data_IF_086761668314
#
_entry.id   IF_086761668314
#
_cell.length_a   1.000
_cell.length_b   1.000
_cell.length_c   1.000
_cell.angle_alpha   90.00
_cell.angle_beta   90.00
_cell.angle_gamma   90.00
#
_symmetry.space_group_name_H-M   'P 1'
#
loop_
_entity.id
_entity.type
_entity.pdbx_description
1 polymer ?
#
# COMPACT_ATOMS: atom_id res chain seq x y z
N UNK A 1 12.76 -17.46 -5.64
CA UNK A 1 11.79 -16.45 -4.10
C UNK A 1 11.76 -14.97 -4.63
N UNK A 2 11.42 -14.79 -5.32
CA UNK A 2 11.26 -13.13 -5.82
C UNK A 2 10.82 -12.21 -4.53
N UNK A 3 12.03 -11.64 -3.78
CA UNK A 3 11.31 -10.61 -2.77
C UNK A 3 10.82 -9.47 -4.02
N UNK A 4 9.28 -9.36 -3.48
CA UNK A 4 8.36 -8.42 -4.24
C UNK A 4 8.92 -6.93 -3.67
N UNK A 5 9.91 -5.81 -4.53
CA UNK A 5 10.61 -4.77 -3.88
C UNK A 5 9.83 -3.82 -4.13
N UNK A 6 8.77 -3.53 -5.23
CA UNK A 6 7.86 -2.48 -5.38
C UNK A 6 6.21 -3.16 -6.25
N UNK A 7 5.61 -3.05 -5.63
CA UNK A 7 4.05 -3.24 -6.61
C UNK A 7 3.51 -1.73 -7.07
N UNK A 8 2.98 -2.00 -7.85
CA UNK A 8 2.43 -1.07 -9.08
C UNK A 8 0.91 -1.07 -9.21
N UNK A 9 0.04 -0.30 -8.34
CA UNK A 9 -1.41 -0.42 -7.65
C UNK A 9 -2.05 0.43 -8.29
N UNK A 10 -3.13 0.18 -9.51
CA UNK A 10 -4.42 0.82 -10.28
C UNK A 10 -5.19 1.45 -9.28
N UNK A 11 -5.37 3.37 -8.85
CA UNK A 11 -6.41 3.58 -8.00
C UNK A 11 -7.60 3.60 -8.97
N UNK A 12 -8.86 3.04 -8.42
CA UNK A 12 -10.20 3.50 -8.98
C UNK A 12 -10.50 4.68 -9.23
N UNK A 13 -10.34 5.13 -8.05
CA UNK A 13 -10.18 6.86 -7.78
C UNK A 13 -9.32 7.60 -7.77
N UNK A 14 -9.17 8.04 -9.39
CA UNK A 14 -7.80 8.95 -9.51
C UNK A 14 -7.58 10.37 -8.66
N UNK A 15 -6.08 10.79 -8.24
CA UNK A 15 -6.46 11.48 -7.57
C UNK A 15 -6.08 12.55 -8.28
N UNK A 16 -6.69 13.97 -8.07
CA UNK A 16 -6.75 15.16 -9.23
C UNK A 16 -5.61 16.25 -8.30
N UNK A 17 -4.41 16.49 -8.51
CA UNK A 17 -3.65 17.52 -7.94
C UNK A 17 -3.52 18.10 -9.41
N UNK A 18 -4.53 19.43 -8.78
CA UNK A 18 -4.87 20.41 -10.01
C UNK A 18 -4.63 20.19 -11.05
N UNK A 19 -3.58 20.12 -12.15
CA UNK A 19 -3.70 19.31 -13.58
C UNK A 19 -3.10 18.10 -13.55
N UNK A 20 -2.58 17.84 -12.96
CA UNK A 20 -1.85 16.21 -12.66
C UNK A 20 -3.19 15.64 -12.14
N UNK A 21 -3.06 13.88 -13.04
CA UNK A 21 -3.68 12.87 -12.54
C UNK A 21 -2.91 11.73 -11.98
N UNK A 22 -3.38 11.38 -10.71
CA UNK A 22 -2.28 10.42 -10.67
C UNK A 22 -3.62 8.85 -10.99
N UNK A 23 -3.44 8.06 -11.62
CA UNK A 23 -3.87 7.05 -12.01
C UNK A 23 -3.23 6.06 -10.97
N UNK A 24 -2.21 5.94 -11.40
CA UNK A 24 -1.47 4.67 -10.21
C UNK A 24 -0.43 5.36 -9.64
N UNK A 25 -0.18 4.39 -8.31
CA UNK A 25 0.88 4.32 -7.66
C UNK A 25 1.59 3.47 -7.75
N UNK A 26 2.56 3.16 -7.69
CA UNK A 26 4.02 2.34 -7.06
C UNK A 26 4.37 2.25 -5.53
N UNK A 27 4.09 1.44 -4.78
CA UNK A 27 4.36 1.11 -3.47
C UNK A 27 5.97 0.36 -3.74
N UNK A 28 6.48 0.82 -2.69
CA UNK A 28 7.91 0.72 -2.66
C UNK A 28 7.92 -0.38 -1.26
N UNK A 29 8.36 -1.49 -0.62
CA UNK A 29 8.84 -2.18 0.53
C UNK A 29 8.99 -1.51 1.14
N UNK A 30 8.39 -1.01 2.54
CA UNK A 30 8.92 -0.13 4.23
C UNK A 30 10.49 -0.70 4.46
N UNK A 31 11.35 -0.04 4.48
CA UNK A 31 12.53 -0.12 5.06
C UNK A 31 11.52 0.24 6.64
N UNK A 32 12.39 -0.48 7.94
CA UNK A 32 11.85 0.01 9.46
C UNK A 32 12.14 1.61 9.57
N UNK A 33 12.36 2.57 8.90
CA UNK A 33 12.76 3.96 8.99
C UNK A 33 11.33 4.48 8.57
N UNK A 34 10.49 4.04 7.23
CA UNK A 34 9.54 3.95 7.08
C UNK A 34 8.57 4.60 7.87
N UNK A 35 8.45 3.74 8.71
CA UNK A 35 7.73 2.95 10.15
C UNK A 35 7.56 3.95 11.40
N UNK A 36 9.09 5.04 11.19
CA UNK A 36 8.83 6.10 12.45
C UNK A 36 7.08 6.37 12.92
N UNK A 37 7.40 6.54 13.94
CA UNK A 37 6.40 7.52 14.66
C UNK A 37 5.08 6.71 14.54
N UNK A 38 4.92 5.00 14.03
CA UNK A 38 4.12 4.74 13.86
C UNK A 38 4.05 2.76 14.49
N UNK A 39 2.72 2.68 14.93
CA UNK A 39 2.83 1.74 15.60
C UNK A 39 2.66 0.38 14.08
N UNK A 40 3.17 -0.89 14.13
CA UNK A 40 3.25 -1.85 13.89
C UNK A 40 1.24 -2.46 13.87
N UNK A 41 0.96 -2.17 14.87
CA UNK A 41 0.00 -3.05 15.00
C UNK A 41 -1.30 -2.01 14.13
N UNK A 42 -1.02 -0.26 14.42
CA UNK A 42 -1.82 0.27 13.69
C UNK A 42 -1.88 0.30 11.70
N UNK A 43 -0.84 -0.38 11.57
CA UNK A 43 -0.69 -0.59 10.05
C UNK A 43 -1.01 -1.69 9.70
N UNK A 44 -1.06 -2.64 10.23
CA UNK A 44 -1.90 -3.83 10.54
C UNK A 44 -3.83 -3.88 10.69
N UNK A 45 -3.62 -2.89 11.42
CA UNK A 45 -5.39 -2.78 11.82
C UNK A 45 -5.75 -2.31 9.99
N UNK A 46 -4.83 -1.47 9.48
CA UNK A 46 -5.10 -0.11 8.13
C UNK A 46 -5.31 0.98 9.03
N UNK A 47 -4.94 1.29 9.69
CA UNK A 47 -5.96 2.59 10.74
C UNK A 47 -5.33 3.89 9.94
N UNK A 48 -6.50 4.31 9.45
CA UNK A 48 -5.96 5.75 8.18
C UNK A 48 -4.63 6.64 8.47
N UNK A 49 -5.01 6.68 10.26
CA UNK A 49 -3.88 8.30 10.45
C UNK A 49 -1.90 7.46 10.31
N UNK A 50 -2.34 6.17 10.86
CA UNK A 50 -0.83 4.93 10.63
C UNK A 50 -0.52 4.95 9.00
N UNK A 51 -1.41 4.67 7.97
CA UNK A 51 -1.54 5.07 6.66
C UNK A 51 -1.04 6.60 6.31
N UNK A 52 -1.55 7.35 6.48
CA UNK A 52 -1.34 8.40 6.04
C UNK A 52 0.27 8.79 6.71
N UNK A 53 0.73 8.48 7.36
CA UNK A 53 2.40 8.71 8.05
C UNK A 53 3.46 7.70 6.58
N UNK A 54 2.75 6.43 6.75
CA UNK A 54 3.90 5.61 5.48
C UNK A 54 3.39 5.66 4.23
N UNK A 55 2.35 5.51 3.73
CA UNK A 55 2.69 5.79 2.23
C UNK A 55 3.25 6.77 1.24
N UNK A 56 2.99 8.06 2.06
CA UNK A 56 4.25 8.93 1.57
C UNK A 56 5.80 8.90 0.98
N UNK A 57 6.02 8.02 1.94
CA UNK A 57 7.48 7.61 2.49
C UNK A 57 7.70 6.34 1.35
N UNK A 58 6.61 5.78 0.77
CA UNK A 58 7.32 4.62 -0.16
C UNK A 58 6.22 4.28 -1.06
N UNK A 59 5.53 5.60 -1.32
CA UNK A 59 4.38 5.64 -2.85
C UNK A 59 5.23 6.63 -3.81
N UNK A 60 5.62 6.44 -4.60
CA UNK A 60 5.61 7.14 -6.11
C UNK A 60 4.41 6.79 -7.57
N UNK A 61 3.82 7.80 -7.56
CA UNK A 61 4.56 9.61 -7.14
C UNK A 61 4.04 9.46 -5.02
N UNK A 62 4.79 10.45 -5.25
CA UNK A 62 4.67 10.56 -3.23
C UNK A 62 2.96 11.57 -3.73
N UNK A 63 2.43 10.75 -2.38
CA UNK A 63 1.19 10.45 -2.08
C UNK A 63 1.08 11.54 -0.68
N UNK A 64 0.63 12.90 -0.27
CA UNK A 64 0.40 13.70 0.56
C UNK A 64 -0.55 13.32 1.53
N UNK A 65 -0.17 13.43 2.60
CA UNK A 65 -1.28 13.28 4.08
C UNK A 65 -2.73 13.50 3.25
N UNK A 66 -3.22 14.21 2.81
CA UNK A 66 -3.79 14.80 2.49
C UNK A 66 -4.77 14.52 1.04
N UNK A 67 -3.85 13.70 0.45
CA UNK A 67 -4.24 13.14 -0.58
C UNK A 67 -4.79 11.52 -0.05
N UNK A 68 -3.81 11.36 0.93
CA UNK A 68 -4.56 9.87 1.44
C UNK A 68 -5.39 10.10 2.50
N UNK A 69 -6.02 10.85 3.02
CA UNK A 69 -7.13 11.27 3.83
C UNK A 69 -8.88 11.64 2.41
N UNK A 70 -8.29 11.90 1.31
CA UNK A 70 -8.90 12.01 0.44
C UNK A 70 -9.41 11.23 -0.47
N UNK A 71 -8.34 10.24 -0.53
CA UNK A 71 -8.74 8.51 -1.39
C UNK A 71 -10.31 8.09 -0.89
N UNK A 72 -10.33 7.46 -1.88
CA UNK A 72 -11.74 6.41 -1.96
C UNK A 72 -11.18 5.37 -0.92
N UNK A 73 -12.31 5.01 -0.04
CA UNK A 73 -12.18 3.99 0.68
C UNK A 73 -11.72 2.75 0.80
N UNK A 74 -12.17 2.36 -0.68
CA UNK A 74 -11.78 1.51 -1.73
C UNK A 74 -9.95 1.29 -1.77
N UNK A 75 -9.76 2.57 -2.53
CA UNK A 75 -8.44 2.47 -3.29
C UNK A 75 -7.45 2.68 -1.71
N UNK A 76 -8.18 3.20 -0.41
CA UNK A 76 -6.77 2.94 0.59
C UNK A 76 -7.06 2.09 1.37
N UNK A 77 -8.11 0.63 1.30
CA UNK A 77 -8.24 -0.65 1.59
C UNK A 77 -6.96 -1.15 0.91
N UNK A 78 -6.66 -1.03 -0.61
CA UNK A 78 -6.40 -1.60 -1.72
C UNK A 78 -4.59 -1.35 -1.33
N UNK A 79 -4.18 0.14 -1.16
CA UNK A 79 -2.75 0.46 -1.13
C UNK A 79 -2.77 0.29 0.47
N UNK A 80 -3.27 -0.23 1.61
CA UNK A 80 -3.34 -0.68 2.95
C UNK A 80 -2.75 -1.95 3.23
N UNK A 81 -3.32 -2.67 2.15
CA UNK A 81 -3.09 -4.36 2.08
C UNK A 81 -1.63 -4.80 1.63
N UNK A 82 -1.52 -4.19 0.32
CA UNK A 82 -0.43 -4.07 0.11
C UNK A 82 0.80 -3.99 1.24
N UNK A 83 0.45 -3.03 1.67
CA UNK A 83 1.55 -2.46 2.83
C UNK A 83 1.86 -3.44 3.89
N UNK A 84 0.36 -3.27 4.87
CA UNK A 84 0.50 -4.74 5.11
C UNK A 84 1.43 -6.54 4.86
N UNK A 85 0.82 -6.24 3.40
CA UNK A 85 1.76 -8.08 2.99
C UNK A 85 3.17 -7.43 2.93
N UNK A 86 3.79 -6.16 2.99
CA UNK A 86 4.98 -6.25 2.90
C UNK A 86 5.72 -6.55 4.56
N UNK A 87 4.82 -6.55 5.55
CA UNK A 87 5.15 -6.68 6.45
C UNK A 87 4.98 -8.32 6.91
N UNK A 88 4.62 -9.06 6.53
CA UNK A 88 4.05 -10.10 6.44
C UNK A 88 5.70 -11.37 6.10
N UNK A 89 6.26 -11.73 6.59
CA UNK A 89 7.35 -12.79 7.01
C UNK A 89 7.17 -13.41 5.64
N UNK A 90 8.30 -13.71 5.17
CA UNK A 90 8.30 -15.29 3.75
C UNK A 90 7.90 -16.04 4.00
N UNK A 91 8.23 -16.35 5.39
CA UNK A 91 8.12 -18.01 5.34
C UNK A 91 6.55 -18.27 5.53
N UNK A 92 5.48 -16.90 5.75
CA UNK A 92 4.30 -17.21 6.39
C UNK A 92 3.15 -16.61 5.11
N UNK A 93 3.86 -15.96 3.87
CA UNK A 93 3.03 -15.72 2.57
C UNK A 93 3.20 -16.98 2.17
N UNK A 94 1.41 -17.62 2.22
CA UNK A 94 1.24 -18.75 1.34
C UNK A 94 0.72 -17.98 -0.33
N UNK A 95 1.58 -18.53 -1.14
CA UNK A 95 0.95 -17.97 -2.63
C UNK A 95 -0.33 -19.25 -2.68
N UNK A 96 -1.42 -18.30 -2.54
CA UNK A 96 -2.45 -18.61 -3.26
C UNK A 96 -2.60 -18.65 -4.57
N UNK A 97 -1.74 -19.16 -5.40
CA UNK A 97 -1.80 -19.64 -6.50
C UNK A 97 -2.97 -20.91 -6.47
N UNK A 98 -4.29 -20.47 -6.89
CA UNK A 98 -5.47 -21.27 -7.08
C UNK A 98 -5.17 -21.75 -8.77
N UNK A 99 -4.56 -23.01 -8.54
CA UNK A 99 -4.73 -23.53 -10.48
C UNK A 99 -5.82 -24.02 -10.30
N UNK A 100 -6.65 -23.23 -11.52
CA UNK A 100 -7.67 -23.51 -12.43
C UNK A 100 -8.14 -24.56 -12.44
N UNK A 101 -7.71 -25.58 -12.55
CA UNK A 101 -7.75 -27.42 -13.30
C UNK A 101 -7.82 -28.07 -11.60
N UNK A 102 -8.49 -28.22 -11.64
CA UNK A 102 -9.72 -29.11 -10.88
C UNK A 102 -11.53 -28.51 -10.83
N UNK A 103 -12.09 -29.83 -11.83
CA UNK A 103 -13.24 -30.06 -12.17
C UNK A 103 -13.87 -29.03 -13.15
#
# INVERSE_FOLDING_TARGET
MQSKQSVVITLDTPITRGEQEITTVTLMKPLAGALRGVALTDVLQLDVIALSKVLPRISDPVLTTQDVLRLDPADLLQLGTEVAGFLVPNSSKVDVTLDPSTT
#
